data_IF_884058399071
#
_entry.id   IF_884058399071
#
_cell.length_a   1.000
_cell.length_b   1.000
_cell.length_c   1.000
_cell.angle_alpha   90.00
_cell.angle_beta   90.00
_cell.angle_gamma   90.00
#
_symmetry.space_group_name_H-M   'P 1'
#
loop_
_entity.id
_entity.type
_entity.pdbx_description
1 polymer ?
#
# COMPACT_ATOMS: atom_id res chain seq x y z
N UNK A 1 -8.39 -11.38 -9.05
CA UNK A 1 -7.27 -10.89 -9.64
C UNK A 1 -5.96 -10.93 -8.75
N UNK A 2 -5.83 -9.58 -8.37
CA UNK A 2 -4.45 -9.21 -7.59
C UNK A 2 -4.06 -10.41 -6.53
N UNK A 3 -5.20 -10.18 -5.92
CA UNK A 3 -4.90 -11.24 -4.61
C UNK A 3 -4.74 -12.53 -4.80
N UNK A 4 -5.49 -13.59 -5.69
CA UNK A 4 -4.98 -14.45 -6.45
C UNK A 4 -3.69 -15.31 -6.74
N UNK A 5 -3.49 -14.14 -7.39
CA UNK A 5 -1.76 -14.05 -7.65
C UNK A 5 -1.10 -13.97 -7.05
N UNK A 6 -0.79 -13.13 -6.10
CA UNK A 6 -0.13 -12.27 -4.43
C UNK A 6 -0.19 -13.17 -3.64
N UNK A 7 -0.78 -13.80 -3.39
CA UNK A 7 -1.38 -14.96 -2.44
C UNK A 7 -0.69 -16.80 -2.79
N UNK A 8 -0.92 -17.02 -4.34
CA UNK A 8 -0.82 -17.93 -5.23
C UNK A 8 -1.76 -19.03 -4.28
N UNK A 9 -3.28 -18.57 -4.80
CA UNK A 9 -4.57 -18.79 -4.24
C UNK A 9 -5.17 -19.19 -5.78
N UNK A 10 -5.39 -20.52 -5.93
CA UNK A 10 -6.47 -20.95 -7.12
C UNK A 10 -8.07 -21.53 -6.30
N UNK A 11 -8.74 -21.32 -7.76
CA UNK A 11 -9.90 -21.04 -7.05
C UNK A 11 -10.73 -22.73 -7.25
N UNK A 12 -10.75 -23.42 -6.26
CA UNK A 12 -11.14 -24.63 -6.69
C UNK A 12 -12.36 -25.49 -6.47
N UNK A 13 -13.23 -26.11 -7.71
CA UNK A 13 -14.65 -25.90 -8.04
C UNK A 13 -14.18 -27.91 -7.36
N UNK A 14 -15.80 -27.92 -6.23
CA UNK A 14 -15.37 -29.79 -6.51
C UNK A 14 -16.58 -30.26 -8.01
N UNK A 15 -15.93 -31.27 -8.00
CA UNK A 15 -16.89 -31.85 -9.54
C UNK A 15 -18.36 -32.44 -9.47
N UNK A 16 -19.45 -32.76 -10.10
CA UNK A 16 -20.43 -34.05 -9.54
C UNK A 16 -20.03 -34.68 -9.27
N UNK A 17 -18.84 -35.79 -9.09
CA UNK A 17 -18.58 -36.39 -8.40
C UNK A 17 -18.07 -36.49 -7.06
N UNK A 18 -18.06 -35.45 -6.93
CA UNK A 18 -17.56 -34.66 -5.35
C UNK A 18 -16.30 -34.57 -4.82
N UNK A 19 -15.39 -34.73 -5.68
CA UNK A 19 -13.76 -34.93 -6.29
C UNK A 19 -13.31 -33.59 -6.37
N UNK A 20 -12.35 -33.04 -5.54
CA UNK A 20 -11.62 -31.75 -5.69
C UNK A 20 -10.99 -31.79 -6.93
N UNK A 21 -11.17 -30.55 -7.59
CA UNK A 21 -10.68 -30.52 -9.24
C UNK A 21 -9.25 -30.39 -9.27
N UNK A 22 -8.56 -30.15 -10.42
CA UNK A 22 -7.29 -30.08 -10.19
C UNK A 22 -6.93 -28.68 -10.01
N UNK A 23 -6.09 -28.28 -9.25
CA UNK A 23 -6.02 -26.63 -8.80
C UNK A 23 -4.74 -26.33 -9.70
N UNK A 24 -5.07 -25.04 -10.57
CA UNK A 24 -3.92 -24.36 -11.33
C UNK A 24 -3.49 -23.21 -10.78
N UNK A 25 -2.42 -23.34 -9.81
CA UNK A 25 -2.04 -22.45 -8.83
C UNK A 25 -1.24 -21.38 -9.64
N UNK A 26 -1.11 -19.75 -9.79
CA UNK A 26 -0.13 -19.14 -10.54
C UNK A 26 1.13 -18.66 -9.82
N UNK A 27 1.87 -18.96 -10.61
CA UNK A 27 3.65 -19.03 -10.06
C UNK A 27 4.21 -18.20 -11.30
N UNK A 28 5.27 -17.32 -10.69
CA UNK A 28 5.82 -16.24 -11.65
C UNK A 28 5.19 -14.83 -11.71
N UNK A 29 5.85 -13.96 -12.29
CA UNK A 29 5.28 -11.94 -11.83
C UNK A 29 4.46 -11.91 -12.83
N UNK A 30 3.53 -11.37 -12.82
CA UNK A 30 2.51 -11.10 -13.80
C UNK A 30 2.34 -9.39 -14.53
N UNK A 31 2.90 -9.01 -15.10
CA UNK A 31 3.00 -7.61 -15.74
C UNK A 31 1.58 -7.40 -16.06
N UNK A 32 1.14 -6.63 -16.05
CA UNK A 32 -0.41 -5.79 -15.98
C UNK A 32 -0.33 -4.63 -16.64
N UNK A 33 -0.45 -4.15 -17.55
CA UNK A 33 -1.03 -2.18 -18.27
C UNK A 33 -2.50 -2.39 -18.00
N UNK A 34 -2.66 -0.71 -17.25
CA UNK A 34 -4.03 -0.15 -16.98
C UNK A 34 -3.50 1.36 -16.79
N UNK A 35 -4.50 1.78 -17.32
CA UNK A 35 -4.58 3.64 -17.36
C UNK A 35 -4.72 3.89 -16.26
N UNK A 36 -5.40 3.17 -15.35
CA UNK A 36 -6.00 3.44 -13.68
C UNK A 36 -5.72 1.91 -12.92
N UNK A 37 -4.79 2.68 -11.65
CA UNK A 37 -4.95 1.70 -10.41
C UNK A 37 -5.93 2.06 -8.97
N UNK A 38 -7.00 0.58 -9.40
CA UNK A 38 -8.15 0.53 -8.44
C UNK A 38 -7.50 -0.27 -7.28
N UNK A 39 -7.99 -0.41 -6.25
CA UNK A 39 -7.81 -1.53 -5.47
C UNK A 39 -7.92 -1.19 -3.51
N UNK A 40 -7.86 -1.28 -3.02
CA UNK A 40 -7.54 -1.52 -1.54
C UNK A 40 -5.88 -1.59 -1.52
N UNK A 41 -5.92 -0.67 0.27
CA UNK A 41 -4.48 -0.49 0.38
C UNK A 41 -3.95 -2.07 0.03
N UNK A 42 -4.55 -3.40 1.09
CA UNK A 42 -4.04 -5.04 0.67
C UNK A 42 -3.88 -5.27 -0.83
N UNK A 43 -4.70 -4.97 -1.57
CA UNK A 43 -4.33 -5.20 -3.25
C UNK A 43 -2.95 -4.55 -3.89
N UNK A 44 -3.07 -3.16 -3.52
CA UNK A 44 -1.40 -2.27 -3.92
C UNK A 44 -0.51 -2.71 -3.37
N UNK A 45 -0.36 -2.90 -2.48
CA UNK A 45 0.59 -3.10 -1.58
C UNK A 45 1.18 -5.06 -2.00
N UNK A 46 0.56 -5.42 -3.19
CA UNK A 46 0.56 -6.59 -3.80
C UNK A 46 1.25 -6.23 -4.77
N UNK A 47 1.42 -5.23 -5.46
CA UNK A 47 1.70 -4.59 -6.62
C UNK A 47 2.64 -3.80 -6.69
N UNK A 48 3.72 -3.84 -7.75
CA UNK A 48 4.80 -2.91 -7.82
C UNK A 48 4.18 -2.32 -8.86
N UNK A 49 3.66 -0.82 -8.62
CA UNK A 49 3.53 0.32 -9.65
C UNK A 49 4.24 1.30 -10.35
N UNK A 50 4.13 1.22 -11.64
CA UNK A 50 5.27 1.76 -12.39
C UNK A 50 4.47 2.81 -13.25
N UNK A 51 5.03 4.62 -13.21
CA UNK A 51 4.14 5.22 -14.11
C UNK A 51 5.21 5.02 -15.69
N UNK A 52 3.80 5.44 -16.21
CA UNK A 52 5.05 5.29 -17.58
C UNK A 52 4.73 6.24 -18.57
N UNK A 53 5.39 7.19 -18.92
CA UNK A 53 5.05 8.23 -19.79
C UNK A 53 5.48 8.16 -21.53
N UNK A 54 5.13 8.93 -22.20
CA UNK A 54 5.79 9.05 -23.83
C UNK A 54 7.01 9.02 -23.79
N UNK A 55 7.81 9.70 -23.00
CA UNK A 55 9.29 10.10 -22.76
C UNK A 55 10.00 8.14 -22.21
N UNK A 56 9.46 7.59 -21.21
CA UNK A 56 9.97 6.69 -20.21
C UNK A 56 10.50 5.51 -21.67
N UNK A 57 9.94 5.44 -22.81
CA UNK A 57 10.79 4.29 -23.27
C UNK A 57 11.42 4.71 -24.61
N UNK A 58 12.23 4.19 -25.16
CA UNK A 58 13.45 4.35 -25.74
C UNK A 58 12.69 3.74 -27.43
N UNK A 59 11.94 4.35 -27.90
CA UNK A 59 11.28 3.93 -29.38
C UNK A 59 11.73 3.19 -30.11
N UNK A 60 13.45 3.75 -30.03
CA UNK A 60 14.52 3.03 -31.38
C UNK A 60 14.82 2.04 -30.71
N UNK A 61 15.14 1.68 -29.02
CA UNK A 61 15.55 0.44 -28.66
C UNK A 61 14.68 -0.43 -29.07
N UNK A 62 13.48 0.16 -28.51
CA UNK A 62 11.91 -0.64 -28.93
C UNK A 62 11.88 -1.75 -30.02
N UNK A 63 11.46 -0.24 -30.96
CA UNK A 63 11.51 -0.81 -32.67
C UNK A 63 12.74 -2.39 -32.68
N UNK A 64 13.62 -1.61 -32.37
CA UNK A 64 14.91 -2.82 -32.68
C UNK A 64 15.29 -4.27 -32.02
N UNK A 65 14.28 -4.02 -30.60
CA UNK A 65 13.61 -5.62 -30.18
C UNK A 65 12.30 -5.90 -31.02
N UNK A 66 11.27 -5.89 -31.44
CA UNK A 66 10.54 -6.07 -31.90
C UNK A 66 11.01 -6.49 -33.12
N UNK A 67 11.50 -5.82 -34.16
CA UNK A 67 11.78 -6.67 -35.71
C UNK A 67 12.59 -7.53 -35.14
N UNK A 68 13.46 -7.88 -33.95
CA UNK A 68 14.67 -9.14 -33.42
C UNK A 68 13.48 -10.25 -32.47
N UNK A 69 12.77 -10.74 -32.89
CA UNK A 69 11.73 -11.17 -31.30
C UNK A 69 12.55 -12.29 -31.13
N UNK A 70 13.57 -13.17 -31.60
CA UNK A 70 14.47 -14.12 -31.14
C UNK A 70 15.37 -13.47 -30.01
N UNK A 71 15.59 -12.41 -29.98
CA UNK A 71 17.07 -11.89 -29.50
C UNK A 71 16.47 -12.12 -28.11
N UNK A 72 15.28 -11.52 -27.62
CA UNK A 72 15.05 -11.64 -26.20
C UNK A 72 15.17 -12.72 -25.71
N UNK A 73 14.27 -13.44 -26.41
CA UNK A 73 13.98 -15.20 -25.88
C UNK A 73 15.37 -16.03 -26.00
N UNK A 74 16.25 -16.04 -26.87
CA UNK A 74 17.43 -16.44 -27.13
C UNK A 74 18.14 -15.91 -25.46
N UNK A 75 18.33 -14.56 -25.34
CA UNK A 75 19.08 -14.10 -23.89
C UNK A 75 18.46 -14.97 -22.45
N UNK A 76 17.40 -14.55 -22.56
CA UNK A 76 16.74 -14.50 -21.48
C UNK A 76 17.02 -16.39 -21.37
N UNK A 77 17.15 -17.52 -22.19
CA UNK A 77 17.54 -18.89 -22.22
C UNK A 77 18.82 -18.75 -21.80
N UNK A 78 19.73 -18.04 -22.37
CA UNK A 78 21.31 -17.93 -21.72
C UNK A 78 21.80 -17.56 -20.60
N UNK A 79 20.88 -16.48 -20.14
CA UNK A 79 20.67 -16.70 -18.74
C UNK A 79 20.44 -17.48 -17.60
N UNK A 80 19.11 -17.99 -18.03
CA UNK A 80 18.79 -19.04 -17.10
C UNK A 80 19.57 -20.17 -17.60
N UNK A 81 20.43 -20.66 -18.54
CA UNK A 81 21.70 -21.86 -18.97
C UNK A 81 22.68 -21.26 -17.90
N UNK A 82 22.94 -20.01 -17.43
CA UNK A 82 24.27 -19.31 -16.30
C UNK A 82 24.12 -19.45 -15.17
N UNK A 83 23.15 -19.51 -14.73
CA UNK A 83 21.80 -19.68 -13.29
C UNK A 83 22.02 -21.22 -13.21
N UNK A 84 21.10 -21.84 -14.08
CA UNK A 84 21.33 -23.63 -13.47
C UNK A 84 22.51 -24.06 -13.81
N UNK A 85 23.46 -23.58 -14.44
CA UNK A 85 25.11 -24.40 -14.19
C UNK A 85 25.96 -23.93 -13.03
N UNK A 86 25.15 -22.89 -12.37
CA UNK A 86 25.74 -22.46 -10.76
C UNK A 86 24.47 -22.85 -9.63
N UNK A 87 23.44 -23.90 -9.88
CA UNK A 87 22.24 -23.73 -9.41
C UNK A 87 22.31 -23.20 -7.62
N UNK A 88 23.35 -24.72 -7.31
CA UNK A 88 23.26 -24.63 -6.01
C UNK A 88 23.64 -23.19 -5.27
N UNK A 89 24.93 -22.79 -5.62
CA UNK A 89 25.56 -21.55 -5.17
C UNK A 89 24.60 -20.22 -5.27
N UNK A 90 23.69 -20.15 -6.59
CA UNK A 90 22.66 -18.99 -6.78
C UNK A 90 21.33 -19.19 -5.57
N UNK A 91 21.09 -20.35 -5.36
CA UNK A 91 19.78 -20.55 -4.30
C UNK A 91 20.02 -20.46 -2.79
N UNK A 92 21.97 -20.67 -2.59
CA UNK A 92 22.65 -20.52 -1.01
C UNK A 92 22.71 -18.72 -1.02
N UNK A 93 22.88 -17.93 -2.27
CA UNK A 93 23.92 -16.70 -2.44
C UNK A 93 22.22 -16.07 -2.45
N UNK A 94 21.35 -15.85 -2.98
CA UNK A 94 19.68 -15.73 -3.03
C UNK A 94 19.22 -15.68 -1.64
N UNK A 95 19.02 -16.69 -1.00
CA UNK A 95 18.53 -17.07 0.66
C UNK A 95 19.78 -15.69 1.30
N UNK A 96 20.29 -15.84 1.29
CA UNK A 96 21.84 -15.40 2.12
C UNK A 96 21.24 -13.33 1.68
N UNK A 97 21.62 -13.15 0.77
CA UNK A 97 21.22 -11.78 0.52
C UNK A 97 20.06 -10.95 0.25
N UNK A 98 18.60 -12.05 0.84
CA UNK A 98 17.66 -11.81 0.59
C UNK A 98 17.63 -11.74 2.60
N UNK A 99 18.17 -12.38 2.90
CA UNK A 99 18.51 -12.32 4.52
C UNK A 99 18.90 -10.67 4.78
N UNK A 100 19.77 -10.96 4.27
CA UNK A 100 20.54 -9.59 4.80
C UNK A 100 20.10 -8.26 4.81
N UNK A 101 19.41 -8.18 3.46
CA UNK A 101 19.07 -7.03 2.89
C UNK A 101 17.75 -7.06 3.88
N UNK A 102 17.07 -7.77 4.09
CA UNK A 102 15.24 -7.95 5.31
C UNK A 102 15.93 -7.41 6.47
N UNK A 103 16.88 -7.96 7.17
CA UNK A 103 17.62 -7.13 8.43
C UNK A 103 17.93 -5.31 8.16
N UNK A 104 19.01 -4.94 7.32
CA UNK A 104 18.91 -3.63 6.45
C UNK A 104 18.00 -2.83 6.56
N UNK A 105 16.82 -3.17 5.79
CA UNK A 105 15.96 -2.20 5.19
C UNK A 105 15.01 -2.62 6.29
N UNK A 106 14.96 -2.95 7.29
CA UNK A 106 13.56 -3.63 7.76
C UNK A 106 13.04 -2.17 8.26
N UNK A 107 13.62 -1.03 8.80
CA UNK A 107 12.91 -0.14 9.25
C UNK A 107 12.71 1.16 8.11
N UNK A 108 12.91 0.89 6.87
CA UNK A 108 13.18 1.67 6.04
C UNK A 108 11.42 1.69 5.36
N UNK A 109 10.74 0.21 5.74
CA UNK A 109 9.42 0.07 5.30
C UNK A 109 8.32 -0.18 6.32
N UNK A 110 7.17 0.60 5.31
CA UNK A 110 6.11 0.74 6.96
C UNK A 110 5.04 -0.71 6.56
N UNK A 111 5.27 -1.58 5.28
CA UNK A 111 4.78 -2.20 4.89
C UNK A 111 5.76 -3.40 4.62
N UNK A 112 5.75 -4.55 4.94
CA UNK A 112 6.47 -5.64 4.75
C UNK A 112 6.60 -6.83 3.40
N UNK A 113 5.57 -6.66 2.54
CA UNK A 113 5.42 -6.75 1.28
C UNK A 113 6.04 -6.16 0.58
N UNK A 114 6.16 -4.56 0.73
CA UNK A 114 6.73 -3.90 -0.16
C UNK A 114 8.19 -3.74 0.48
N UNK A 115 8.70 -3.87 1.17
CA UNK A 115 10.06 -4.35 1.57
C UNK A 115 10.42 -5.99 0.58
N UNK A 116 10.08 -6.46 0.49
CA UNK A 116 9.61 -8.34 0.21
C UNK A 116 10.27 -8.26 -1.29
N UNK A 117 9.27 -7.16 -2.18
CA UNK A 117 9.33 -6.49 -3.37
C UNK A 117 10.47 -6.18 -4.02
N UNK A 118 10.80 -4.90 -3.06
CA UNK A 118 12.41 -4.23 -3.42
C UNK A 118 13.43 -4.85 -3.65
N UNK A 119 13.81 -6.04 -1.83
CA UNK A 119 14.50 -7.01 -1.52
C UNK A 119 14.51 -7.90 -3.31
N UNK A 120 13.50 -8.80 -3.56
CA UNK A 120 13.52 -9.49 -4.21
C UNK A 120 13.79 -9.01 -5.95
N UNK A 121 13.81 -7.55 -6.19
CA UNK A 121 14.04 -7.44 -7.40
C UNK A 121 15.58 -6.57 -7.20
N UNK A 122 15.96 -5.89 -6.33
CA UNK A 122 17.29 -5.86 -6.29
C UNK A 122 18.09 -6.61 -6.35
N UNK A 123 18.13 -7.68 -5.40
CA UNK A 123 18.44 -9.29 -5.69
C UNK A 123 18.59 -9.75 -6.94
N UNK A 124 17.71 -9.90 -7.69
CA UNK A 124 17.56 -9.84 -9.12
C UNK A 124 17.96 -9.47 -10.45
N UNK A 125 18.30 -8.38 -9.82
CA UNK A 125 18.54 -7.19 -10.73
C UNK A 125 20.64 -7.33 -10.38
N UNK A 126 20.81 -7.41 -9.29
CA UNK A 126 22.54 -7.80 -8.93
C UNK A 126 22.74 -9.13 -9.69
N UNK A 127 22.18 -10.47 -9.64
CA UNK A 127 22.37 -11.45 -10.71
C UNK A 127 22.66 -10.80 -12.30
N UNK A 128 21.13 -10.26 -12.18
CA UNK A 128 21.09 -9.71 -13.77
C UNK A 128 22.37 -9.28 -14.32
N UNK A 129 23.36 -8.10 -13.63
CA UNK A 129 23.85 -7.45 -13.61
C UNK A 129 25.49 -8.30 -14.03
N UNK A 130 25.66 -9.59 -12.64
CA UNK A 130 26.46 -10.32 -12.65
C UNK A 130 26.87 -11.09 -13.92
N UNK A 131 25.86 -11.74 -14.79
CA UNK A 131 25.56 -12.06 -16.13
C UNK A 131 25.84 -11.57 -16.89
N UNK A 132 25.37 -10.42 -16.89
CA UNK A 132 26.20 -8.76 -17.71
C UNK A 132 27.88 -8.78 -18.28
N UNK A 133 28.21 -9.29 -16.61
CA UNK A 133 29.76 -8.65 -16.39
C UNK A 133 30.18 -10.12 -16.74
N UNK A 134 29.60 -10.95 -17.29
CA UNK A 134 30.29 -12.72 -17.50
C UNK A 134 30.09 -12.88 -18.84
N UNK A 135 29.60 -12.28 -19.38
CA UNK A 135 29.44 -12.22 -20.99
C UNK A 135 30.10 -10.73 -21.83
N UNK A 136 30.68 -10.38 -20.58
CA UNK A 136 31.54 -8.64 -20.88
C UNK A 136 30.30 -7.69 -21.65
N UNK A 137 29.59 -7.79 -21.73
CA UNK A 137 28.31 -6.48 -21.55
C UNK A 137 28.67 -5.61 -20.94
N UNK A 138 29.11 -6.01 -19.73
CA UNK A 138 29.40 -4.86 -19.49
C UNK A 138 30.75 -4.75 -18.13
N UNK A 139 31.79 -3.86 -17.78
CA UNK A 139 32.42 -3.45 -16.94
C UNK A 139 32.13 -3.93 -15.10
N UNK A 140 33.25 -4.55 -14.26
CA UNK A 140 32.97 -4.58 -12.60
C UNK A 140 32.32 -3.35 -12.15
N UNK A 141 32.95 -2.13 -12.69
CA UNK A 141 32.53 -0.67 -12.39
C UNK A 141 30.90 -0.26 -12.86
N UNK A 142 30.95 -0.40 -14.09
CA UNK A 142 29.98 -0.27 -13.95
C UNK A 142 28.84 -0.93 -13.72
N UNK A 143 28.71 -2.12 -13.75
CA UNK A 143 28.30 -3.16 -12.47
C UNK A 143 27.43 -2.56 -10.94
N UNK A 144 28.71 -2.00 -10.76
CA UNK A 144 28.83 -1.17 -9.26
C UNK A 144 27.79 -0.15 -9.14
N UNK A 145 27.96 0.92 -10.35
CA UNK A 145 27.24 2.11 -10.98
C UNK A 145 25.93 1.65 -11.00
N UNK A 146 25.38 0.80 -11.69
CA UNK A 146 23.86 0.49 -12.02
C UNK A 146 23.60 -0.04 -11.08
N UNK A 147 23.78 -1.01 -10.38
CA UNK A 147 23.42 -1.75 -9.03
C UNK A 147 22.81 -0.59 -7.76
N UNK A 148 23.94 0.25 -8.15
CA UNK A 148 23.80 1.26 -6.72
C UNK A 148 22.40 2.28 -7.26
N UNK A 149 22.41 2.95 -8.71
CA UNK A 149 21.19 3.21 -9.27
C UNK A 149 20.14 3.04 -8.78
N UNK A 150 19.82 1.37 -9.46
CA UNK A 150 19.07 1.20 -9.25
C UNK A 150 18.36 0.90 -7.62
N UNK A 151 19.21 0.55 -7.09
CA UNK A 151 18.83 0.50 -5.92
C UNK A 151 18.12 1.75 -5.08
N UNK A 152 18.62 3.22 -5.90
CA UNK A 152 18.29 4.34 -5.53
C UNK A 152 16.52 4.68 -5.97
N UNK A 153 16.74 3.84 -7.15
CA UNK A 153 15.60 4.41 -8.32
C UNK A 153 14.60 3.21 -7.48
N UNK A 154 14.71 2.26 -7.13
CA UNK A 154 13.93 1.27 -6.48
C UNK A 154 13.24 1.69 -5.20
N UNK A 155 13.98 1.96 -4.56
CA UNK A 155 13.47 2.88 -2.97
C UNK A 155 12.90 4.01 -3.09
N UNK A 156 13.36 4.68 -4.13
CA UNK A 156 12.25 6.11 -4.43
C UNK A 156 11.20 5.95 -4.83
N UNK A 157 10.91 4.52 -5.67
CA UNK A 157 9.67 4.08 -6.14
C UNK A 157 8.53 3.51 -5.08
N UNK A 158 9.52 3.03 -4.26
CA UNK A 158 8.98 1.75 -2.94
C UNK A 158 8.26 3.22 -1.74
N UNK A 159 8.95 4.54 -1.73
CA UNK A 159 8.51 5.23 -0.79
C UNK A 159 7.38 6.40 -1.42
N UNK A 160 7.35 6.43 -2.81
CA UNK A 160 6.38 6.72 -3.29
C UNK A 160 5.14 6.27 -3.70
N UNK A 161 4.42 4.94 -3.74
CA UNK A 161 4.12 3.96 -3.66
C UNK A 161 3.50 3.79 -1.91
N UNK A 162 4.58 3.67 -1.30
CA UNK A 162 4.28 3.79 0.36
C UNK A 162 3.30 4.94 0.65
N UNK A 163 3.58 5.96 0.13
CA UNK A 163 3.03 7.76 0.51
C UNK A 163 1.45 7.45 -0.39
N UNK A 164 1.13 6.71 -1.47
CA UNK A 164 0.29 6.86 -2.48
C UNK A 164 -0.51 5.52 -1.90
N UNK A 165 -0.31 4.52 -1.21
CA UNK A 165 -0.80 3.47 -0.33
C UNK A 165 -1.43 3.82 0.90
N UNK A 166 -0.49 4.89 1.52
CA UNK A 166 -1.13 5.70 3.02
C UNK A 166 -2.04 6.75 2.84
N UNK A 167 -2.31 7.16 1.69
CA UNK A 167 -2.98 8.63 1.25
C UNK A 167 -4.51 8.05 1.37
N UNK A 168 -4.59 6.29 0.59
CA UNK A 168 -6.03 5.33 1.06
C UNK A 168 -5.82 5.14 1.77
N UNK A 169 -4.99 5.19 3.06
CA UNK A 169 -5.62 4.55 4.57
C UNK A 169 -7.00 4.55 5.24
N UNK A 170 -7.70 3.86 5.40
CA UNK A 170 -9.09 4.69 6.19
C UNK A 170 -9.27 5.59 6.98
N UNK A 171 -7.75 5.32 8.12
CA UNK A 171 -8.00 6.42 9.21
C UNK A 171 -7.83 7.77 8.62
N UNK A 172 -6.59 8.23 7.73
CA UNK A 172 -6.17 9.54 6.92
C UNK A 172 -7.42 9.99 6.52
N UNK A 173 -8.31 9.00 5.55
CA UNK A 173 -9.09 9.82 4.83
C UNK A 173 -10.69 9.71 5.78
N UNK A 174 -10.83 9.11 7.03
CA UNK A 174 -11.41 9.38 7.82
C UNK A 174 -11.21 11.19 8.10
N UNK A 175 -10.20 11.30 8.60
CA UNK A 175 -9.18 12.56 9.31
C UNK A 175 -9.67 13.19 8.58
N UNK A 176 -9.18 13.51 7.23
CA UNK A 176 -9.94 14.44 6.18
C UNK A 176 -10.99 15.02 6.06
N UNK A 177 -12.08 13.91 6.13
CA UNK A 177 -13.03 13.83 5.37
C UNK A 177 -13.76 14.62 7.04
N UNK A 178 -13.42 14.12 8.26
CA UNK A 178 -13.88 14.40 9.36
C UNK A 178 -13.59 16.18 9.25
N UNK A 179 -12.51 16.63 8.59
CA UNK A 179 -12.05 17.99 8.78
C UNK A 179 -12.79 19.17 8.16
N UNK A 180 -12.91 18.22 6.76
CA UNK A 180 -13.38 19.27 6.26
C UNK A 180 -14.71 19.65 6.29
N UNK A 181 -15.74 18.23 6.23
CA UNK A 181 -17.00 18.77 6.78
C UNK A 181 -17.42 19.58 7.83
N UNK A 182 -16.36 19.53 8.82
CA UNK A 182 -16.63 20.59 10.48
C UNK A 182 -15.80 21.57 10.07
N UNK A 183 -14.73 22.07 9.26
CA UNK A 183 -14.50 23.12 8.87
C UNK A 183 -15.86 23.77 7.55
N UNK A 184 -16.21 22.97 6.65
CA UNK A 184 -17.09 23.38 5.53
C UNK A 184 -18.58 23.65 6.63
N UNK A 185 -18.96 23.45 7.98
CA UNK A 185 -20.12 23.39 8.95
C UNK A 185 -21.30 22.55 7.89
N UNK A 186 -20.39 21.36 7.12
CA UNK A 186 -21.79 20.69 7.23
C UNK A 186 -21.95 19.36 8.05
N UNK A 187 -21.10 19.01 8.84
CA UNK A 187 -21.37 18.81 10.59
C UNK A 187 -20.99 19.98 10.89
N UNK A 188 -22.09 20.25 11.98
CA UNK A 188 -21.96 20.84 13.14
C UNK A 188 -22.12 20.52 14.33
N UNK A 189 -21.27 20.87 15.25
CA UNK A 189 -21.19 20.49 16.66
C UNK A 189 -21.73 21.48 17.89
N UNK A 190 -21.80 21.04 18.82
CA UNK A 190 -22.47 22.05 19.89
C UNK A 190 -21.22 22.52 20.53
N UNK A 191 -21.10 23.71 21.19
CA UNK A 191 -19.77 23.76 21.84
C UNK A 191 -20.27 22.88 23.54
N UNK A 192 -19.33 22.29 24.20
CA UNK A 192 -19.27 21.44 25.79
C UNK A 192 -20.23 22.46 26.58
N UNK A 193 -20.49 24.09 27.11
CA UNK A 193 -21.30 24.81 27.69
C UNK A 193 -22.89 24.78 26.86
N UNK A 194 -22.70 24.41 25.95
CA UNK A 194 -24.26 24.99 25.15
C UNK A 194 -25.29 23.49 25.41
N UNK A 195 -26.36 24.26 25.78
CA UNK A 195 -28.04 23.21 25.33
C UNK A 195 -28.64 22.83 24.47
N UNK A 196 -27.97 23.68 23.24
CA UNK A 196 -28.17 22.97 22.37
C UNK A 196 -27.57 21.81 21.93
N UNK A 197 -28.91 20.86 21.43
CA UNK A 197 -27.73 19.44 21.16
C UNK A 197 -27.75 19.62 19.53
N UNK A 198 -26.95 19.43 19.25
CA UNK A 198 -26.18 19.57 17.88
C UNK A 198 -26.35 17.62 17.42
N UNK A 199 -26.46 17.66 15.91
CA UNK A 199 -26.87 16.53 15.78
C UNK A 199 -25.67 15.25 15.44
N UNK A 200 -24.20 15.33 15.56
CA UNK A 200 -23.44 15.04 14.95
C UNK A 200 -22.55 14.87 16.20
N UNK A 201 -22.65 15.57 17.25
CA UNK A 201 -21.94 15.62 18.53
C UNK A 201 -21.40 16.76 19.20
N UNK A 202 -20.06 17.17 19.50
CA UNK A 202 -19.27 18.20 20.78
C UNK A 202 -18.40 18.44 20.33
N UNK A 203 -18.32 19.65 20.67
CA UNK A 203 -16.63 20.23 20.45
C UNK A 203 -16.00 21.27 21.75
N UNK A 204 -14.90 20.63 21.99
CA UNK A 204 -14.04 21.62 23.19
C UNK A 204 -13.17 22.30 22.39
N UNK A 205 -12.27 23.22 23.12
CA UNK A 205 -10.64 23.81 22.48
C UNK A 205 -9.79 22.84 22.00
N UNK A 206 -10.11 21.48 22.56
CA UNK A 206 -8.94 20.47 22.43
C UNK A 206 -9.21 19.36 21.37
N UNK A 207 -10.62 18.89 21.62
CA UNK A 207 -11.14 17.99 20.60
C UNK A 207 -12.68 17.76 20.70
N UNK A 208 -12.44 17.28 19.65
CA UNK A 208 -14.24 16.64 19.05
C UNK A 208 -14.83 15.69 19.72
N UNK A 209 -15.94 15.47 19.70
CA UNK A 209 -16.57 14.18 20.41
C UNK A 209 -17.63 13.63 19.76
N UNK A 210 -17.52 12.74 18.65
CA UNK A 210 -18.33 12.60 17.53
C UNK A 210 -19.31 11.58 18.41
N UNK A 211 -20.43 11.34 17.30
CA UNK A 211 -21.14 10.44 17.12
C UNK A 211 -20.86 9.12 16.29
N UNK A 212 -20.42 8.16 16.59
CA UNK A 212 -19.24 7.57 15.48
C UNK A 212 -20.42 6.62 14.38
N UNK A 213 -21.55 6.32 14.59
CA UNK A 213 -22.42 6.03 13.64
C UNK A 213 -22.83 7.07 12.49
N UNK A 214 -23.35 7.96 12.74
CA UNK A 214 -23.86 9.55 12.20
C UNK A 214 -22.72 10.19 11.49
N UNK A 215 -21.50 10.40 12.16
CA UNK A 215 -19.75 10.70 11.73
C UNK A 215 -19.94 9.74 10.29
N UNK A 216 -19.87 8.30 10.68
CA UNK A 216 -19.71 7.77 9.51
C UNK A 216 -20.55 7.93 8.49
N UNK A 217 -21.51 7.55 8.68
CA UNK A 217 -22.93 8.23 7.34
C UNK A 217 -21.89 8.83 6.67
N UNK A 218 -21.68 10.32 7.13
CA UNK A 218 -21.24 11.46 6.57
C UNK A 218 -19.97 11.30 6.14
N UNK A 219 -18.81 10.66 6.36
CA UNK A 219 -17.88 10.34 5.70
C UNK A 219 -18.23 9.59 4.68
N UNK A 220 -18.49 8.50 4.45
CA UNK A 220 -19.10 7.94 3.23
C UNK A 220 -20.20 8.44 2.38
N UNK A 221 -20.96 9.18 2.77
CA UNK A 221 -21.55 10.10 1.96
C UNK A 221 -20.88 11.10 1.04
N UNK A 222 -20.09 12.06 1.87
CA UNK A 222 -18.57 12.28 1.26
C UNK A 222 -17.51 12.17 0.46
N UNK A 223 -17.01 10.81 0.45
CA UNK A 223 -16.49 10.14 -0.70
C UNK A 223 -17.33 9.82 -1.97
N UNK A 224 -18.76 9.60 -1.50
CA UNK A 224 -20.00 8.94 -2.55
C UNK A 224 -19.98 10.03 -3.51
N UNK A 225 -20.13 11.04 -3.11
CA UNK A 225 -20.39 12.32 -3.39
C UNK A 225 -19.82 13.23 -4.62
N UNK A 226 -18.23 12.46 -4.31
CA UNK A 226 -16.85 12.89 -5.02
C UNK A 226 -16.66 11.54 -6.43
N UNK A 227 -17.63 10.42 -6.51
CA UNK A 227 -17.13 9.66 -7.04
C UNK A 227 -16.21 8.78 -6.56
N UNK A 228 -16.12 8.51 -5.48
CA UNK A 228 -14.94 7.31 -4.53
C UNK A 228 -16.12 6.86 -3.85
N UNK A 229 -15.43 5.33 -2.89
CA UNK A 229 -16.25 4.66 -2.58
C UNK A 229 -15.31 4.26 -1.03
N UNK A 230 -15.94 5.41 0.12
CA UNK A 230 -15.57 4.76 1.80
C UNK A 230 -15.58 3.45 1.52
N UNK A 231 -14.48 2.45 1.87
CA UNK A 231 -14.79 1.12 2.06
C UNK A 231 -14.42 0.89 3.29
N UNK A 232 -14.24 1.15 4.28
CA UNK A 232 -13.86 0.95 5.92
C UNK A 232 -15.50 0.33 7.00
N UNK A 233 -15.03 -0.77 7.52
CA UNK A 233 -16.32 -0.40 8.80
C UNK A 233 -15.72 0.46 9.96
N UNK A 234 -17.36 0.74 10.50
CA UNK A 234 -16.79 1.55 11.72
C UNK A 234 -15.65 1.10 12.55
N UNK A 235 -15.74 -0.39 12.83
CA UNK A 235 -14.63 -0.60 13.75
C UNK A 235 -13.15 -0.57 13.02
N UNK A 236 -13.21 -0.85 11.51
CA UNK A 236 -11.82 -0.59 11.26
C UNK A 236 -11.46 1.21 10.89
N UNK A 237 -12.56 1.43 11.03
CA UNK A 237 -12.44 3.30 10.54
C UNK A 237 -11.65 3.68 11.87
N UNK A 238 -12.04 3.49 12.97
CA UNK A 238 -11.96 3.23 14.73
C UNK A 238 -10.34 2.86 14.83
N UNK A 239 -10.19 1.59 14.06
CA UNK A 239 -8.58 1.28 14.31
C UNK A 239 -7.84 1.86 13.64
N UNK A 240 -7.83 1.88 12.50
CA UNK A 240 -6.86 3.01 12.22
C UNK A 240 -6.68 4.43 13.06
N UNK A 241 -7.85 5.67 12.89
CA UNK A 241 -7.68 6.52 13.65
C UNK A 241 -6.93 5.49 15.03
N UNK A 242 -6.74 4.83 15.99
CA UNK A 242 -6.29 4.48 16.95
C UNK A 242 -5.03 4.77 16.54
N UNK A 243 -4.78 3.82 15.02
CA UNK A 243 -3.05 3.35 15.07
C UNK A 243 -2.22 4.61 14.37
N UNK A 244 -3.44 5.72 14.12
CA UNK A 244 -2.53 7.24 13.56
C UNK A 244 -2.68 7.86 15.26
N UNK A 245 -3.09 7.73 16.27
CA UNK A 245 -3.08 7.97 17.55
C UNK A 245 -3.79 9.52 17.43
N UNK A 246 -4.69 9.68 16.58
CA UNK A 246 -5.68 10.41 16.71
C UNK A 246 -6.85 10.32 18.10
N UNK A 247 -6.99 9.21 18.64
CA UNK A 247 -8.40 9.01 19.39
C UNK A 247 -8.05 8.44 20.48
N UNK A 248 -8.75 9.02 21.86
CA UNK A 248 -9.14 8.66 22.97
C UNK A 248 -9.36 7.20 23.38
N UNK A 249 -9.35 6.51 23.57
CA UNK A 249 -9.73 5.63 24.32
C UNK A 249 -10.22 5.02 25.39
N UNK A 250 -11.18 4.31 25.91
CA UNK A 250 -11.97 4.03 27.35
C UNK A 250 -11.48 2.28 27.67
N UNK A 251 -10.10 1.71 27.88
CA UNK A 251 -9.78 0.50 27.98
C UNK A 251 -9.91 -0.09 26.74
N UNK A 252 -10.26 -0.88 26.03
CA UNK A 252 -10.36 -1.93 25.30
C UNK A 252 -11.23 -1.35 24.06
N UNK A 253 -11.84 -0.24 24.54
CA UNK A 253 -12.59 0.47 23.48
C UNK A 253 -12.64 1.41 23.17
N UNK A 254 -12.83 1.89 21.54
CA UNK A 254 -12.24 2.82 21.19
C UNK A 254 -13.33 4.25 21.14
N UNK A 255 -14.03 4.03 21.88
CA UNK A 255 -14.92 5.45 22.08
C UNK A 255 -14.78 5.71 23.96
N UNK A 256 -15.20 6.57 23.85
CA UNK A 256 -15.00 7.17 25.62
C UNK A 256 -16.76 7.62 25.86
N UNK A 257 -16.83 7.11 27.08
CA UNK A 257 -18.04 7.74 27.77
C UNK A 257 -17.96 9.35 28.41
N UNK A 258 -18.95 10.02 27.84
CA UNK A 258 -18.87 11.29 28.16
C UNK A 258 -20.37 11.60 28.49
N UNK A 259 -20.85 12.69 29.49
CA UNK A 259 -21.76 13.53 29.22
C UNK A 259 -21.61 14.72 29.06
N UNK A 260 -22.92 15.52 28.58
CA UNK A 260 -22.85 16.68 27.85
C UNK A 260 -24.52 17.35 28.23
N UNK A 261 -24.55 18.55 28.84
CA UNK A 261 -25.19 19.41 29.28
C UNK A 261 -26.32 18.91 28.18
N UNK A 262 -27.81 18.58 28.38
CA UNK A 262 -29.02 17.80 28.44
C UNK A 262 -28.74 16.55 27.59
N UNK A 263 -27.78 16.25 28.05
CA UNK A 263 -27.64 14.44 27.66
C UNK A 263 -26.81 13.56 28.46
N UNK A 264 -27.67 13.19 28.47
CA UNK A 264 -27.19 10.99 29.68
C UNK A 264 -25.57 10.33 29.11
N UNK A 265 -25.17 10.32 29.91
CA UNK A 265 -23.95 9.43 29.48
C UNK A 265 -23.86 9.13 28.47
N UNK A 266 -23.29 9.13 27.10
CA UNK A 266 -23.88 8.44 25.93
C UNK A 266 -21.74 8.23 25.55
N UNK A 267 -21.58 7.03 24.73
CA UNK A 267 -20.43 6.89 23.94
C UNK A 267 -19.89 8.13 22.54
N UNK A 268 -18.65 8.44 22.73
CA UNK A 268 -18.17 9.39 21.57
C UNK A 268 -16.93 8.53 21.08
N UNK A 269 -16.57 8.99 20.02
CA UNK A 269 -15.38 9.13 18.64
C UNK A 269 -14.51 10.09 19.32
N UNK A 270 -13.66 10.43 20.13
CA UNK A 270 -12.94 11.43 20.65
C UNK A 270 -11.75 11.38 20.00
N UNK A 271 -11.55 12.46 19.08
CA UNK A 271 -10.66 13.48 18.01
C UNK A 271 -9.49 13.92 18.58
N UNK A 272 -8.43 14.76 18.92
CA UNK A 272 -7.36 15.26 19.38
C UNK A 272 -7.35 16.04 18.03
N UNK A 273 -7.60 17.69 18.24
CA UNK A 273 -7.41 18.64 17.29
C UNK A 273 -6.13 18.88 16.98
N UNK A 274 -5.24 18.71 18.09
CA UNK A 274 -4.06 19.35 17.52
C UNK A 274 -3.40 18.25 16.95
N UNK A 275 -3.31 16.79 17.34
CA UNK A 275 -3.08 15.73 16.49
C UNK A 275 -3.46 15.60 15.05
N UNK A 276 -4.73 16.26 14.94
CA UNK A 276 -5.51 16.13 13.10
C UNK A 276 -4.60 16.92 12.81
N UNK A 277 -4.47 18.23 13.13
CA UNK A 277 -3.91 18.96 12.12
C UNK A 277 -2.56 19.06 12.28
N UNK A 278 -1.81 18.19 12.99
CA UNK A 278 -0.37 17.74 13.14
C UNK A 278 -0.18 16.72 11.98
N UNK A 279 -1.02 16.11 12.04
CA UNK A 279 -1.31 14.91 10.71
C UNK A 279 -1.18 15.34 9.21
N UNK A 280 -2.17 16.31 9.39
CA UNK A 280 -2.53 17.20 7.79
C UNK A 280 -2.13 17.95 7.31
N UNK A 281 -0.96 18.60 8.56
CA UNK A 281 -0.10 19.33 7.75
C UNK A 281 0.89 18.69 7.29
N UNK A 282 1.42 17.07 7.62
CA UNK A 282 2.44 16.11 6.98
C UNK A 282 2.02 15.63 5.45
N UNK A 283 0.74 15.70 4.74
CA UNK A 283 0.17 15.28 4.03
C UNK A 283 -0.08 16.23 3.26
#
# INVERSE_FOLDING_TARGET
MIRLFGDNISNARMTSKMEKQKEYKPNGVCLVSAEDTHGSTSSRSRCLHLYLDKTSVDLETLSYCQDRPKHFSTFIYAFLKYISENYETYVKEIKERVNSYRKEYRNNFKHGRLLDSYILLLVSFEIFQEYGCYINAINKKERINECNDASKSLLELVTEMTYDIYSDEPGLLYAKAVDELISSHYISLSKSDDNNMERYGWETDTHYFLYPDLVLGEVVKFYKDQGRKYSASKNKSHMALDALGLIEKDGNKRTVKKSFPGVGRKRYLVIDKNKLNDLLLEF
#
